data_IF_887200324291
#
_entry.id   IF_887200324291
#
_cell.length_a   1.000
_cell.length_b   1.000
_cell.length_c   1.000
_cell.angle_alpha   90.00
_cell.angle_beta   90.00
_cell.angle_gamma   90.00
#
_symmetry.space_group_name_H-M   'P 1'
#
loop_
_entity.id
_entity.type
_entity.pdbx_description
1 polymer ?
#
# COMPACT_ATOMS: atom_id res chain seq x y z
N UNK A 1 -8.84 13.34 -6.11
CA UNK A 1 -7.45 13.41 -7.04
C UNK A 1 -6.36 12.19 -6.11
N UNK A 2 -6.21 11.36 -7.21
CA UNK A 2 -5.38 10.32 -6.33
C UNK A 2 -3.78 10.18 -6.52
N UNK A 3 -3.38 10.48 -5.90
CA UNK A 3 -1.44 10.81 -5.67
C UNK A 3 -0.67 9.24 -5.56
N UNK A 4 0.05 9.20 -6.14
CA UNK A 4 1.22 7.62 -5.66
C UNK A 4 2.16 8.43 -5.35
N UNK A 5 2.79 8.26 -4.55
CA UNK A 5 3.82 8.64 -3.32
C UNK A 5 4.83 6.81 -3.68
N UNK A 6 6.03 7.73 -3.97
CA UNK A 6 7.18 6.22 -4.22
C UNK A 6 8.40 6.85 -4.08
N UNK A 7 9.06 6.35 -3.95
CA UNK A 7 10.80 6.06 -5.00
C UNK A 7 11.07 4.87 -6.00
N UNK A 8 12.36 5.53 -6.45
CA UNK A 8 12.91 3.75 -7.00
C UNK A 8 12.80 2.62 -6.06
N UNK A 9 12.56 1.14 -6.79
CA UNK A 9 12.31 0.18 -6.46
C UNK A 9 13.84 0.06 -5.54
N UNK A 10 15.08 0.12 -5.76
CA UNK A 10 16.52 0.29 -4.48
C UNK A 10 16.12 0.66 -3.42
N UNK A 11 15.47 1.85 -3.38
CA UNK A 11 15.29 3.10 -2.49
C UNK A 11 14.50 2.64 -1.65
N UNK A 12 13.45 2.36 -1.99
CA UNK A 12 12.15 1.92 -1.22
C UNK A 12 12.21 0.45 -0.38
N UNK A 13 13.02 -0.29 -0.73
CA UNK A 13 13.49 -1.30 0.01
C UNK A 13 14.18 -1.58 0.86
N UNK A 14 15.50 -0.53 0.39
CA UNK A 14 16.35 -0.16 1.24
C UNK A 14 16.17 0.82 2.71
N UNK A 15 14.44 1.68 2.15
CA UNK A 15 13.91 1.89 3.86
C UNK A 15 12.97 1.03 4.53
N UNK A 16 12.65 0.08 3.66
CA UNK A 16 12.07 -1.11 3.90
C UNK A 16 12.85 -1.62 5.22
N UNK A 17 14.40 -2.76 4.58
CA UNK A 17 15.38 -3.12 5.43
C UNK A 17 15.57 -2.42 6.29
N UNK A 18 15.83 -1.01 6.38
CA UNK A 18 16.37 -0.25 7.48
C UNK A 18 15.28 0.30 8.65
N UNK A 19 14.07 -0.77 8.32
CA UNK A 19 13.38 0.09 9.08
C UNK A 19 12.52 1.15 9.27
N UNK A 20 12.61 2.14 8.32
CA UNK A 20 12.15 3.67 8.26
C UNK A 20 11.09 3.46 7.50
N UNK A 21 10.47 3.01 6.97
CA UNK A 21 9.39 2.87 6.35
C UNK A 21 7.84 3.89 6.68
N UNK A 22 7.95 3.59 8.26
CA UNK A 22 7.21 4.17 8.82
C UNK A 22 7.84 6.09 9.26
N UNK A 23 9.01 6.27 9.18
CA UNK A 23 9.27 7.34 9.20
C UNK A 23 8.95 8.04 7.79
N UNK A 24 9.45 7.32 6.91
CA UNK A 24 8.72 8.05 5.96
C UNK A 24 7.19 8.31 5.41
N UNK A 25 6.35 7.52 5.94
CA UNK A 25 5.13 7.88 5.79
C UNK A 25 4.98 8.92 6.76
N UNK A 26 4.98 9.26 7.55
CA UNK A 26 4.55 10.41 8.87
C UNK A 26 5.52 11.23 8.11
N UNK A 27 6.43 11.71 7.07
CA UNK A 27 7.03 12.43 6.34
C UNK A 27 6.24 13.24 5.37
N UNK A 28 5.55 11.88 4.64
CA UNK A 28 4.65 12.14 3.39
C UNK A 28 3.77 12.50 3.55
N UNK A 29 2.51 12.09 4.74
CA UNK A 29 1.74 12.67 5.58
C UNK A 29 1.76 14.30 5.78
N UNK A 30 2.70 14.66 6.36
CA UNK A 30 3.31 15.74 6.85
C UNK A 30 3.19 16.98 5.53
N UNK A 31 4.00 16.15 4.44
CA UNK A 31 4.06 17.13 3.09
C UNK A 31 2.22 17.27 2.47
N UNK A 32 1.62 16.19 2.83
CA UNK A 32 0.33 16.19 1.98
C UNK A 32 -0.82 16.60 2.62
N UNK A 33 -0.58 17.16 4.24
CA UNK A 33 -1.26 18.21 4.99
C UNK A 33 -0.81 19.44 4.43
N UNK A 34 0.73 19.94 4.66
CA UNK A 34 0.78 21.27 4.45
C UNK A 34 0.69 21.65 2.60
N UNK A 35 0.63 20.72 2.13
CA UNK A 35 0.73 21.39 0.41
C UNK A 35 -0.79 21.55 0.15
N UNK A 36 -1.88 20.44 0.54
CA UNK A 36 -3.32 20.16 0.14
C UNK A 36 -3.95 20.90 1.46
N UNK A 37 -3.77 20.55 2.71
CA UNK A 37 -4.21 21.07 3.96
C UNK A 37 -4.90 19.77 4.42
N UNK A 38 -5.06 19.72 5.61
CA UNK A 38 -5.78 18.72 6.48
C UNK A 38 -6.87 17.89 6.46
N UNK A 39 -7.82 18.39 5.79
CA UNK A 39 -9.70 18.59 5.59
C UNK A 39 -9.54 17.91 4.11
N UNK A 40 -8.56 18.66 3.22
CA UNK A 40 -8.80 17.65 1.78
C UNK A 40 -7.93 16.48 1.62
N UNK A 41 -7.59 15.88 2.51
CA UNK A 41 -6.56 14.93 2.81
C UNK A 41 -7.52 13.30 3.51
N UNK A 42 -8.12 12.69 2.64
CA UNK A 42 -9.27 11.53 3.01
C UNK A 42 -8.64 10.10 3.46
N UNK A 43 -7.64 10.19 2.47
CA UNK A 43 -6.62 8.47 3.00
C UNK A 43 -5.73 8.58 2.63
N UNK A 44 -4.94 7.97 2.93
CA UNK A 44 -3.75 7.55 2.31
C UNK A 44 -3.35 6.22 2.82
N UNK A 45 -2.93 5.43 1.99
CA UNK A 45 -2.71 4.10 2.30
C UNK A 45 -1.53 3.06 1.75
N UNK A 46 -0.71 2.40 2.47
CA UNK A 46 1.00 2.19 2.13
C UNK A 46 0.47 0.69 1.71
N UNK A 47 0.84 0.65 0.57
CA UNK A 47 0.89 -0.84 -0.23
C UNK A 47 2.43 -1.37 -0.14
N UNK A 48 2.86 -2.41 0.91
CA UNK A 48 4.08 -2.71 1.02
C UNK A 48 3.65 -4.18 1.04
N UNK A 49 2.68 -4.66 0.05
CA UNK A 49 2.86 -6.13 -0.12
C UNK A 49 2.90 -6.27 -1.65
N UNK A 50 2.72 -5.41 -2.53
CA UNK A 50 3.33 -4.94 -3.56
C UNK A 50 5.27 -5.29 -3.57
N UNK A 51 5.90 -5.45 -5.46
CA UNK A 51 6.91 -5.43 -5.74
C UNK A 51 7.76 -4.25 -4.95
N UNK A 52 7.58 -2.85 -4.86
CA UNK A 52 7.82 -1.66 -4.55
C UNK A 52 6.70 -1.05 -3.34
N UNK A 53 6.94 -0.46 -1.97
CA UNK A 53 6.34 -0.04 -1.27
C UNK A 53 6.30 1.52 -1.73
N UNK A 54 4.83 1.71 -1.70
CA UNK A 54 4.09 3.11 -2.18
C UNK A 54 3.05 3.47 -1.55
N UNK A 55 2.72 4.77 -1.64
CA UNK A 55 1.44 5.28 -0.90
C UNK A 55 0.34 5.90 -1.90
N UNK A 56 -0.98 4.95 -1.84
CA UNK A 56 -2.33 6.08 -2.55
C UNK A 56 -2.53 7.14 -1.55
N UNK A 57 -2.35 8.31 -2.04
CA UNK A 57 -3.23 9.45 -1.31
C UNK A 57 -4.09 9.36 -2.10
N UNK A 58 -5.47 9.85 -1.48
CA UNK A 58 -6.52 9.96 -2.27
C UNK A 58 -6.80 11.84 -1.50
N UNK A 59 -6.41 12.87 -2.14
CA UNK A 59 -7.20 14.46 -1.62
C UNK A 59 -7.98 14.81 -2.60
N UNK A 60 -9.09 15.42 -1.98
CA UNK A 60 -10.42 15.78 -2.32
C UNK A 60 -9.74 17.60 -2.57
N UNK A 61 -9.99 18.30 -4.01
CA UNK A 61 -9.63 19.65 -4.05
C UNK A 61 -11.11 20.19 -3.84
N UNK A 62 -11.10 21.10 -2.46
CA UNK A 62 -11.72 21.78 -1.83
C UNK A 62 -11.16 23.05 -2.03
N UNK A 63 -11.69 24.27 -2.83
CA UNK A 63 -11.01 25.35 -2.68
C UNK A 63 -11.87 26.18 -2.10
N UNK A 64 -11.14 27.51 -2.07
CA UNK A 64 -12.28 28.99 -1.59
C UNK A 64 -12.30 29.61 -2.10
N UNK A 65 -13.25 30.87 -2.88
CA UNK A 65 -12.67 31.91 -3.43
C UNK A 65 -13.11 31.95 -4.77
N UNK A 66 -12.80 32.65 -5.93
CA UNK A 66 -13.26 32.75 -7.42
C UNK A 66 -12.37 31.95 -7.89
N UNK A 67 -13.44 31.68 -9.28
CA UNK A 67 -12.93 30.54 -10.30
C UNK A 67 -11.30 31.27 -11.00
N UNK A 68 -10.17 30.67 -11.45
CA UNK A 68 -9.05 31.19 -11.21
C UNK A 68 -9.20 31.60 -13.16
N UNK A 69 -9.89 31.08 -13.68
CA UNK A 69 -10.31 31.40 -15.03
C UNK A 69 -11.30 32.64 -15.51
N UNK A 70 -12.59 33.23 -13.57
CA UNK A 70 -13.47 33.98 -14.08
C UNK A 70 -12.91 35.62 -14.43
N UNK A 71 -11.81 35.84 -14.47
CA UNK A 71 -11.41 37.01 -15.06
C UNK A 71 -11.10 36.57 -16.39
N UNK A 72 -10.42 36.38 -16.94
CA UNK A 72 -10.23 36.11 -18.56
C UNK A 72 -10.83 35.69 -19.16
N UNK A 73 -12.45 34.66 -18.21
CA UNK A 73 -13.44 34.68 -19.07
C UNK A 73 -14.32 35.62 -19.39
N UNK A 74 -14.49 36.69 -18.58
CA UNK A 74 -15.72 37.78 -18.07
C UNK A 74 -14.46 38.99 -19.15
N UNK A 75 -13.11 38.86 -19.96
CA UNK A 75 -13.08 39.55 -20.88
C UNK A 75 -13.45 39.24 -22.02
N UNK A 76 -13.92 37.93 -21.99
CA UNK A 76 -13.79 37.66 -23.32
C UNK A 76 -15.83 36.99 -23.55
N UNK A 77 -15.76 38.23 -22.99
CA UNK A 77 -17.57 38.24 -23.11
C UNK A 77 -18.93 37.83 -22.92
N UNK A 78 -18.45 36.63 -22.29
CA UNK A 78 -19.56 35.30 -22.01
C UNK A 78 -20.37 36.05 -20.82
N UNK A 79 -21.77 36.37 -20.92
CA UNK A 79 -22.38 36.40 -19.72
C UNK A 79 -22.29 35.55 -18.56
N UNK A 80 -22.14 36.32 -17.58
CA UNK A 80 -22.10 35.90 -16.17
C UNK A 80 -23.68 35.79 -15.33
N UNK A 81 -23.55 34.60 -14.55
CA UNK A 81 -24.95 34.49 -13.81
C UNK A 81 -24.12 34.85 -12.23
N UNK A 82 -24.60 35.70 -11.24
CA UNK A 82 -24.25 36.39 -10.11
C UNK A 82 -24.14 35.04 -9.29
N UNK A 83 -22.77 35.04 -8.60
CA UNK A 83 -22.66 34.07 -7.76
C UNK A 83 -21.97 34.62 -6.50
N UNK A 84 -22.85 33.82 -5.35
CA UNK A 84 -21.86 34.60 -3.97
C UNK A 84 -20.57 34.57 -3.90
N UNK A 85 -20.12 35.97 -3.22
CA UNK A 85 -18.65 35.48 -2.70
C UNK A 85 -17.74 34.87 -2.17
N UNK A 86 -17.05 34.02 -1.80
CA UNK A 86 -16.59 33.36 -1.34
C UNK A 86 -17.18 31.64 -0.82
N UNK A 87 -17.55 31.36 -1.96
CA UNK A 87 -18.32 30.06 -1.99
C UNK A 87 -17.09 29.03 -1.91
N UNK A 88 -17.36 27.87 -1.34
CA UNK A 88 -16.65 26.34 -1.29
C UNK A 88 -16.62 25.95 -2.56
N UNK A 89 -16.16 25.22 -3.01
CA UNK A 89 -15.97 24.55 -4.37
C UNK A 89 -15.07 23.50 -4.53
N UNK A 90 -15.35 22.14 -5.19
CA UNK A 90 -14.28 21.15 -5.73
C UNK A 90 -13.77 21.72 -6.55
N UNK A 91 -12.91 21.96 -7.13
CA UNK A 91 -12.04 22.25 -8.30
C UNK A 91 -10.43 21.76 -8.55
N UNK A 92 -10.08 20.54 -9.23
CA UNK A 92 -9.27 20.37 -9.68
C UNK A 92 -8.02 20.88 -10.54
N UNK A 93 -8.64 21.77 -11.53
CA UNK A 93 -7.86 22.59 -12.34
C UNK A 93 -7.34 23.68 -11.38
N UNK A 94 -7.88 23.91 -9.96
CA UNK A 94 -6.95 25.08 -9.60
C UNK A 94 -5.88 24.43 -8.68
N UNK A 95 -6.09 23.17 -8.39
CA UNK A 95 -4.84 22.33 -7.06
C UNK A 95 -4.09 22.15 -8.32
N UNK A 96 -4.20 21.35 -9.69
CA UNK A 96 -4.01 20.44 -10.23
C UNK A 96 -3.23 21.68 -11.93
N UNK A 97 -2.03 23.16 -11.31
CA UNK A 97 -1.85 23.52 -12.29
C UNK A 97 -0.19 22.98 -12.70
N UNK A 98 0.04 23.07 -14.22
CA UNK A 98 1.71 22.65 -14.04
C UNK A 98 2.18 23.44 -13.77
N UNK A 99 2.44 24.55 -12.88
CA UNK A 99 3.06 25.11 -12.21
C UNK A 99 2.97 24.78 -11.10
N UNK A 100 1.87 24.22 -10.32
CA UNK A 100 1.82 23.43 -9.26
C UNK A 100 2.21 22.02 -9.12
N UNK A 101 2.03 21.34 -9.79
CA UNK A 101 2.47 20.07 -10.21
C UNK A 101 4.28 20.26 -10.31
N UNK A 102 4.70 20.41 -10.74
CA UNK A 102 6.00 21.19 -10.70
C UNK A 102 6.92 21.67 -9.26
N UNK A 103 6.10 22.35 -8.72
CA UNK A 103 6.27 22.67 -7.41
C UNK A 103 6.13 21.46 -6.56
N UNK A 104 5.51 20.71 -6.59
CA UNK A 104 5.07 19.51 -5.75
C UNK A 104 6.33 18.52 -5.97
N UNK A 105 6.66 18.62 -7.48
CA UNK A 105 8.12 17.50 -7.38
C UNK A 105 8.73 17.80 -6.53
N UNK A 106 9.23 19.21 -6.66
CA UNK A 106 10.36 19.44 -6.09
C UNK A 106 9.97 19.70 -4.76
N UNK A 107 9.32 20.06 -4.36
CA UNK A 107 8.73 19.98 -2.86
C UNK A 107 8.62 18.99 -1.69
N UNK A 108 8.18 17.80 -2.71
CA UNK A 108 8.19 16.56 -2.09
C UNK A 108 9.91 16.07 -1.71
N UNK A 109 10.47 16.25 -2.96
CA UNK A 109 12.12 15.53 -3.39
C UNK A 109 12.41 16.48 -2.17
N UNK A 110 12.63 17.24 -1.66
CA UNK A 110 12.88 18.40 -0.77
C UNK A 110 12.43 17.44 0.60
N UNK A 111 11.46 17.36 1.08
CA UNK A 111 10.86 17.02 1.94
C UNK A 111 11.41 15.52 2.03
N UNK A 112 11.76 14.78 1.70
CA UNK A 112 12.12 13.16 1.09
C UNK A 112 13.75 13.12 1.15
N UNK A 113 14.51 14.38 1.46
CA UNK A 113 16.03 14.16 1.29
C UNK A 113 16.72 13.52 2.25
N UNK A 114 15.85 13.82 3.67
CA UNK A 114 16.49 12.83 4.53
C UNK A 114 16.26 11.42 4.65
N UNK A 115 15.64 10.57 4.07
CA UNK A 115 15.49 9.47 3.30
C UNK A 115 16.62 9.18 2.00
N UNK A 116 17.10 10.13 1.24
CA UNK A 116 18.21 10.03 0.51
C UNK A 116 17.25 9.92 -1.00
N UNK A 117 16.27 10.07 -0.97
CA UNK A 117 15.32 10.22 -2.36
C UNK A 117 15.61 11.48 -2.65
N UNK A 118 16.01 11.68 -3.91
CA UNK A 118 16.06 13.08 -4.79
C UNK A 118 15.31 13.14 -5.81
N UNK A 119 14.96 14.31 -6.08
CA UNK A 119 14.10 15.05 -7.37
C UNK A 119 14.38 14.47 -8.72
N UNK A 120 13.09 13.86 -9.64
CA UNK A 120 13.10 13.30 -10.35
C UNK A 120 13.74 14.22 -11.63
N UNK A 121 14.27 14.16 -13.13
CA UNK A 121 14.67 15.05 -13.62
C UNK A 121 14.09 16.59 -14.36
N UNK A 122 14.07 17.42 -14.01
CA UNK A 122 13.61 18.97 -14.07
C UNK A 122 13.41 19.03 -15.90
N UNK A 123 11.85 18.82 -16.06
CA UNK A 123 11.85 19.09 -17.70
C UNK A 123 11.91 17.63 -18.41
N UNK A 124 11.65 16.77 -17.52
CA UNK A 124 11.63 15.04 -18.02
C UNK A 124 10.78 15.58 -19.45
N UNK A 125 10.99 14.48 -20.58
CA UNK A 125 9.95 14.32 -21.51
C UNK A 125 9.83 12.87 -21.59
N UNK A 126 9.58 11.91 -20.49
CA UNK A 126 9.06 10.61 -20.18
C UNK A 126 7.78 10.90 -19.80
N UNK A 127 7.15 10.30 -20.83
CA UNK A 127 5.80 10.22 -20.80
C UNK A 127 5.44 8.88 -19.97
N UNK A 128 4.22 9.20 -19.01
CA UNK A 128 3.59 8.52 -18.19
C UNK A 128 3.12 7.17 -18.75
N UNK A 129 3.15 6.06 -18.86
CA UNK A 129 2.73 4.41 -19.09
C UNK A 129 1.50 3.99 -17.97
N UNK A 130 1.00 3.06 -18.55
CA UNK A 130 0.51 2.37 -17.74
C UNK A 130 1.13 0.94 -17.22
N UNK A 131 0.89 0.44 -15.87
CA UNK A 131 1.66 -0.89 -15.29
C UNK A 131 1.50 -1.77 -16.40
N UNK A 132 0.27 -2.05 -16.88
CA UNK A 132 0.06 -3.27 -18.11
C UNK A 132 1.17 -2.72 -19.06
N UNK A 133 1.32 -1.46 -19.88
CA UNK A 133 1.72 -1.22 -20.59
C UNK A 133 3.70 -1.51 -20.35
N UNK A 134 4.00 -0.82 -19.47
CA UNK A 134 5.32 -0.99 -18.77
C UNK A 134 5.91 -2.91 -19.08
N UNK A 135 4.68 -3.03 -18.26
CA UNK A 135 5.04 -4.70 -18.22
C UNK A 135 5.23 -5.67 -19.58
N UNK A 136 4.25 -4.84 -20.66
CA UNK A 136 4.18 -5.79 -21.92
C UNK A 136 5.52 -5.27 -22.54
N UNK A 137 6.17 -4.21 -22.37
CA UNK A 137 7.03 -3.19 -23.28
C UNK A 137 8.56 -4.05 -22.91
N UNK A 138 8.77 -4.43 -21.10
CA UNK A 138 9.94 -4.97 -20.60
C UNK A 138 9.82 -6.66 -20.87
N UNK A 139 8.49 -7.34 -21.28
CA UNK A 139 8.62 -8.55 -21.67
C UNK A 139 9.13 -8.65 -22.99
N UNK A 140 9.15 -7.58 -23.77
CA UNK A 140 8.84 -7.59 -25.40
C UNK A 140 10.60 -7.37 -25.58
N UNK A 141 11.18 -6.39 -24.90
CA UNK A 141 12.79 -5.68 -24.64
C UNK A 141 13.45 -7.06 -23.88
N UNK A 142 13.25 -7.96 -23.25
CA UNK A 142 13.55 -9.07 -22.46
C UNK A 142 13.90 -10.52 -23.60
N UNK A 143 12.79 -10.60 -24.18
CA UNK A 143 12.19 -11.52 -25.32
C UNK A 143 13.28 -11.05 -26.47
N UNK A 144 13.36 -9.60 -26.90
CA UNK A 144 14.77 -9.28 -27.72
C UNK A 144 15.52 -9.66 -27.89
N UNK A 145 16.26 -8.69 -26.76
CA UNK A 145 17.32 -9.36 -25.78
C UNK A 145 17.85 -10.94 -26.13
N UNK A 146 16.96 -11.23 -25.49
CA UNK A 146 17.12 -13.11 -25.72
C UNK A 146 17.66 -13.42 -27.15
N UNK A 147 16.83 -12.99 -28.06
CA UNK A 147 17.08 -13.41 -29.74
C UNK A 147 18.29 -12.45 -30.16
N UNK A 148 18.71 -11.38 -29.65
CA UNK A 148 20.01 -11.02 -29.83
C UNK A 148 21.70 -11.59 -29.51
N UNK A 149 21.01 -12.11 -27.97
CA UNK A 149 21.96 -13.04 -27.36
C UNK A 149 22.12 -14.85 -28.43
N UNK A 150 21.58 -15.16 -28.37
CA UNK A 150 20.94 -16.77 -29.49
C UNK A 150 21.96 -16.04 -30.78
N UNK A 151 21.45 -14.87 -31.66
CA UNK A 151 21.94 -14.59 -32.65
C UNK A 151 23.32 -14.64 -32.26
N UNK A 152 24.02 -13.51 -31.07
CA UNK A 152 25.41 -13.22 -31.32
C UNK A 152 26.41 -14.50 -30.84
N UNK A 153 25.64 -15.85 -29.70
CA UNK A 153 25.97 -16.79 -29.91
C UNK A 153 26.52 -17.50 -31.15
N UNK A 154 25.45 -17.56 -32.18
CA UNK A 154 25.63 -17.94 -33.50
C UNK A 154 26.34 -17.93 -34.28
N UNK A 155 26.67 -16.16 -34.13
CA UNK A 155 27.61 -15.18 -34.44
C UNK A 155 29.54 -16.02 -34.41
N UNK A 156 29.49 -15.94 -32.92
CA UNK A 156 30.66 -16.14 -32.41
C UNK A 156 31.16 -17.98 -32.55
N UNK A 157 29.85 -18.84 -32.73
CA UNK A 157 30.50 -19.96 -33.04
C UNK A 157 30.96 -20.09 -34.52
N UNK A 158 29.73 -19.14 -35.58
CA UNK A 158 30.92 -18.94 -37.13
C UNK A 158 31.72 -18.62 -37.21
N UNK A 159 32.01 -17.58 -36.29
CA UNK A 159 33.57 -16.65 -36.29
C UNK A 159 35.02 -18.14 -35.94
N UNK A 160 34.03 -18.62 -35.02
CA UNK A 160 35.15 -19.49 -34.52
C UNK A 160 35.90 -20.80 -35.56
N UNK A 161 34.58 -21.23 -36.18
CA UNK A 161 35.13 -22.00 -37.92
C UNK A 161 35.35 -21.77 -38.33
N UNK A 162 35.08 -20.26 -38.79
CA UNK A 162 36.21 -19.23 -39.53
C UNK A 162 37.38 -19.46 -39.03
N UNK A 163 37.86 -18.81 -37.52
CA UNK A 163 39.28 -18.74 -37.41
C UNK A 163 40.06 -19.96 -37.01
N UNK A 164 39.32 -21.28 -37.08
CA UNK A 164 39.69 -22.85 -37.17
C UNK A 164 40.14 -23.06 -38.80
N UNK A 165 39.28 -22.56 -39.65
CA UNK A 165 39.45 -22.46 -41.31
C UNK A 165 40.87 -22.06 -41.46
N UNK A 166 40.58 -20.32 -41.30
CA UNK A 166 42.04 -19.52 -41.42
C UNK A 166 43.14 -20.24 -40.53
N UNK A 167 43.27 -20.69 -39.50
CA UNK A 167 44.40 -21.48 -38.59
C UNK A 167 44.84 -23.20 -39.80
N UNK A 168 43.87 -23.14 -40.68
CA UNK A 168 44.35 -24.45 -41.37
C UNK A 168 44.92 -23.63 -42.52
N UNK A 169 44.48 -22.27 -42.82
CA UNK A 169 45.52 -21.36 -43.43
C UNK A 169 46.77 -20.85 -42.87
N UNK A 170 47.27 -21.08 -41.77
CA UNK A 170 48.54 -21.00 -40.78
C UNK A 170 49.56 -21.46 -41.44
N UNK A 171 49.38 -22.26 -42.53
CA UNK A 171 50.37 -22.08 -43.39
C UNK A 171 51.36 -21.12 -44.21
N UNK A 172 50.69 -19.86 -43.90
CA UNK A 172 51.01 -18.99 -44.25
C UNK A 172 51.54 -17.85 -43.63
N UNK A 173 51.71 -18.44 -42.21
CA UNK A 173 51.63 -17.19 -40.71
C UNK A 173 53.05 -16.99 -40.38
N UNK A 174 53.92 -18.34 -40.99
CA UNK A 174 55.35 -18.38 -41.15
C UNK A 174 56.00 -17.28 -41.87
N UNK A 175 55.30 -16.17 -42.69
CA UNK A 175 55.97 -15.27 -43.01
C UNK A 175 55.77 -13.90 -42.99
N UNK A 176 54.79 -13.60 -41.28
CA UNK A 176 55.18 -12.39 -40.80
C UNK A 176 55.26 -12.46 -39.33
N UNK A 177 56.41 -12.57 -39.03
CA UNK A 177 56.51 -12.01 -37.37
C UNK A 177 55.96 -11.22 -36.52
N UNK A 178 55.06 -11.91 -35.71
CA UNK A 178 54.86 -10.25 -34.79
C UNK A 178 54.10 -10.34 -33.29
N UNK A 179 55.00 -10.19 -32.60
CA UNK A 179 54.98 -10.02 -31.15
C UNK A 179 53.51 -9.44 -30.63
N UNK A 180 53.11 -8.75 -31.04
CA UNK A 180 51.76 -7.83 -30.99
C UNK A 180 50.66 -8.89 -30.98
N UNK A 181 50.35 -9.79 -32.27
CA UNK A 181 49.52 -10.27 -32.42
C UNK A 181 49.55 -11.78 -31.14
N UNK A 182 50.53 -12.37 -30.77
CA UNK A 182 50.50 -12.82 -29.53
C UNK A 182 50.00 -12.63 -28.06
N UNK A 183 49.93 -11.46 -28.08
CA UNK A 183 49.60 -10.84 -26.97
C UNK A 183 48.31 -10.49 -26.95
N UNK A 184 47.64 -10.11 -28.11
CA UNK A 184 46.44 -10.34 -28.50
C UNK A 184 45.28 -11.80 -28.23
N UNK A 185 46.06 -12.70 -28.48
CA UNK A 185 45.29 -13.96 -28.45
C UNK A 185 45.63 -14.14 -26.72
N UNK A 186 46.61 -14.05 -26.21
CA UNK A 186 46.35 -14.57 -24.82
C UNK A 186 45.69 -13.49 -24.55
N UNK A 187 45.40 -12.43 -24.20
CA UNK A 187 44.21 -11.38 -23.63
C UNK A 187 42.75 -11.82 -24.25
N UNK A 188 42.74 -12.52 -25.30
CA UNK A 188 41.23 -12.78 -25.69
C UNK A 188 41.26 -14.77 -25.37
N UNK A 189 42.01 -15.32 -24.81
CA UNK A 189 42.26 -15.84 -24.26
C UNK A 189 41.85 -16.25 -22.32
N UNK A 190 42.42 -14.81 -21.87
CA UNK A 190 41.91 -14.63 -20.45
C UNK A 190 40.89 -14.09 -20.45
N UNK A 191 40.38 -13.24 -21.18
CA UNK A 191 38.99 -12.99 -21.41
C UNK A 191 37.73 -13.75 -21.61
N UNK A 192 37.95 -15.09 -22.44
CA UNK A 192 37.12 -15.79 -22.71
C UNK A 192 36.76 -16.90 -21.35
N UNK A 193 38.24 -17.12 -20.72
CA UNK A 193 38.29 -17.74 -19.70
C UNK A 193 37.09 -17.20 -18.50
N UNK A 194 37.61 -15.59 -18.41
CA UNK A 194 36.98 -14.76 -17.42
C UNK A 194 35.29 -14.91 -17.80
N UNK A 195 34.78 -14.93 -18.85
CA UNK A 195 33.79 -14.97 -19.36
C UNK A 195 32.45 -15.92 -19.04
N UNK A 196 33.28 -17.33 -19.25
CA UNK A 196 32.87 -18.61 -18.86
C UNK A 196 32.75 -19.45 -17.46
N UNK A 197 34.04 -18.80 -16.71
CA UNK A 197 33.49 -18.79 -15.55
C UNK A 197 32.32 -17.82 -14.63
N UNK A 198 32.28 -16.41 -15.06
CA UNK A 198 31.28 -15.37 -15.38
C UNK A 198 29.92 -16.51 -15.24
N UNK A 199 29.72 -17.09 -16.72
CA UNK A 199 28.95 -18.00 -16.81
C UNK A 199 28.56 -19.11 -16.10
N UNK A 200 28.98 -19.55 -15.86
CA UNK A 200 29.31 -20.93 -15.09
C UNK A 200 28.84 -20.62 -13.43
N UNK A 201 28.97 -19.09 -13.09
CA UNK A 201 28.83 -18.42 -11.88
C UNK A 201 27.18 -18.51 -11.47
N UNK A 202 26.94 -17.50 -13.33
CA UNK A 202 25.32 -17.08 -12.84
C UNK A 202 24.94 -18.75 -13.54
N UNK A 203 25.08 -19.52 -14.05
CA UNK A 203 24.36 -20.60 -14.49
C UNK A 203 23.66 -21.79 -12.76
N UNK A 204 24.84 -21.29 -12.04
CA UNK A 204 24.75 -21.76 -10.68
C UNK A 204 23.70 -21.25 -9.81
N UNK A 205 23.75 -19.76 -9.52
CA UNK A 205 23.20 -18.62 -9.02
C UNK A 205 21.52 -18.67 -9.56
N UNK A 206 21.56 -19.18 -10.49
CA UNK A 206 20.05 -19.70 -11.53
C UNK A 206 19.32 -20.89 -11.25
N UNK A 207 19.89 -21.80 -10.83
CA UNK A 207 19.59 -23.20 -10.61
C UNK A 207 19.61 -22.99 -9.20
N UNK A 208 20.21 -22.19 -8.38
CA UNK A 208 19.26 -22.27 -6.45
C UNK A 208 18.33 -21.65 -6.76
N UNK A 209 18.35 -20.32 -7.36
CA UNK A 209 16.56 -19.30 -7.40
C UNK A 209 15.73 -20.41 -8.37
N UNK A 210 15.83 -21.28 -8.88
CA UNK A 210 15.12 -22.19 -10.06
C UNK A 210 14.85 -22.99 -8.22
N UNK A 211 15.44 -23.47 -7.48
CA UNK A 211 15.30 -24.56 -6.40
C UNK A 211 14.42 -23.80 -5.66
N UNK A 212 13.99 -22.76 -5.39
CA UNK A 212 13.85 -21.81 -3.98
C UNK A 212 12.86 -21.70 -4.68
N UNK A 213 12.61 -20.82 -5.93
CA UNK A 213 11.20 -20.62 -6.24
C UNK A 213 10.09 -21.51 -6.25
N UNK A 214 10.45 -23.29 -6.51
CA UNK A 214 9.61 -24.05 -6.63
C UNK A 214 9.62 -24.81 -5.04
N UNK A 215 10.11 -24.47 -4.20
CA UNK A 215 9.80 -24.23 -3.11
C UNK A 215 9.03 -23.59 -2.43
N UNK A 216 8.67 -22.50 -2.77
CA UNK A 216 7.85 -21.05 -2.66
C UNK A 216 6.92 -21.31 -2.56
N UNK A 217 6.69 -21.62 -4.10
CA UNK A 217 4.93 -22.23 -4.53
C UNK A 217 4.40 -23.02 -4.14
N UNK A 218 5.28 -24.14 -3.80
CA UNK A 218 4.40 -25.57 -2.85
C UNK A 218 4.00 -24.90 -1.52
N UNK A 219 5.26 -24.36 -0.77
CA UNK A 219 4.98 -23.62 0.58
C UNK A 219 3.24 -22.86 -0.08
N UNK A 220 2.77 -21.72 -0.58
CA UNK A 220 2.09 -20.89 -1.50
C UNK A 220 0.60 -21.96 -1.64
N UNK A 221 1.20 -23.55 -2.61
CA UNK A 221 -0.27 -23.62 -2.63
C UNK A 221 -0.79 -24.56 -1.43
N UNK A 222 -0.11 -25.13 -0.23
CA UNK A 222 -0.16 -25.85 0.74
C UNK A 222 -1.32 -24.09 2.06
N UNK A 223 -0.31 -23.36 1.51
CA UNK A 223 -1.39 -22.16 2.38
C UNK A 223 -2.62 -21.79 1.60
N UNK A 224 -2.68 -21.83 0.47
CA UNK A 224 -4.14 -21.57 -0.42
C UNK A 224 -4.61 -22.63 0.04
N UNK A 225 -4.63 -23.93 -0.41
CA UNK A 225 -5.11 -25.21 0.23
C UNK A 225 -5.73 -24.77 1.95
N UNK A 226 -5.25 -24.47 2.81
CA UNK A 226 -5.65 -24.22 4.24
C UNK A 226 -6.86 -23.12 4.50
N UNK A 227 -6.17 -21.87 3.56
CA UNK A 227 -6.94 -21.07 3.62
C UNK A 227 -8.29 -21.16 2.80
N UNK A 228 -8.80 -22.22 1.46
CA UNK A 228 -9.84 -22.75 1.23
C UNK A 228 -10.30 -23.29 2.39
N UNK A 229 -10.28 -24.54 2.80
CA UNK A 229 -10.65 -25.24 4.34
C UNK A 229 -11.37 -24.21 5.41
N UNK A 230 -10.45 -23.30 5.61
CA UNK A 230 -11.05 -22.30 6.85
C UNK A 230 -12.11 -21.57 6.18
N UNK A 231 -11.57 -20.94 4.71
CA UNK A 231 -13.06 -20.58 4.18
C UNK A 231 -14.13 -21.32 4.22
N UNK A 232 -14.32 -22.85 3.81
CA UNK A 232 -15.60 -23.77 4.32
C UNK A 232 -15.71 -23.58 5.47
N UNK A 233 -14.70 -23.61 6.34
CA UNK A 233 -15.26 -23.69 8.22
C UNK A 233 -15.97 -22.32 8.25
N UNK A 234 -15.70 -21.35 7.81
CA UNK A 234 -15.95 -19.76 8.35
C UNK A 234 -17.71 -19.49 7.54
N UNK A 235 -18.07 -20.36 6.61
CA UNK A 235 -19.19 -20.26 6.04
C UNK A 235 -20.42 -21.22 6.64
N UNK A 236 -19.64 -22.36 6.94
CA UNK A 236 -20.69 -23.00 7.98
C UNK A 236 -21.15 -22.13 9.35
N UNK A 237 -20.43 -21.42 9.99
CA UNK A 237 -20.37 -21.21 11.10
C UNK A 237 -21.13 -19.76 10.64
N UNK A 238 -21.44 -19.21 9.57
CA UNK A 238 -21.88 -18.10 9.11
C UNK A 238 -23.42 -18.51 8.77
N UNK A 239 -23.83 -19.94 8.41
CA UNK A 239 -25.31 -20.26 8.08
C UNK A 239 -25.17 -20.32 9.17
N UNK A 240 -24.88 -21.23 10.32
CA UNK A 240 -25.06 -21.55 11.63
C UNK A 240 -25.61 -20.17 12.18
N UNK A 241 -24.68 -19.44 12.07
CA UNK A 241 -24.68 -17.75 13.16
C UNK A 241 -26.26 -17.12 12.48
N UNK A 242 -27.04 -17.63 11.30
CA UNK A 242 -27.33 -17.21 10.24
C UNK A 242 -28.86 -17.41 11.11
N UNK A 243 -28.93 -18.59 11.17
CA UNK A 243 -30.03 -20.14 11.45
C UNK A 243 -30.31 -18.90 12.99
N UNK A 244 -29.45 -18.99 14.16
CA UNK A 244 -29.45 -19.01 15.30
C UNK A 244 -30.33 -17.11 15.47
N UNK A 245 -29.64 -16.30 14.56
CA UNK A 245 -30.08 -14.92 14.44
C UNK A 245 -31.50 -14.84 14.38
N UNK A 246 -31.81 -15.44 13.30
CA UNK A 246 -33.48 -15.99 12.36
C UNK A 246 -33.99 -16.34 13.73
N UNK A 247 -34.18 -17.94 14.14
CA UNK A 247 -34.98 -18.69 14.84
C UNK A 247 -34.66 -18.13 16.63
N UNK A 248 -33.39 -17.96 16.82
CA UNK A 248 -33.13 -17.63 18.47
C UNK A 248 -32.91 -16.23 18.16
N UNK A 249 -33.54 -15.85 18.34
CA UNK A 249 -33.02 -13.70 18.24
C UNK A 249 -32.36 -13.53 19.79
N UNK A 250 -32.84 -13.82 21.10
CA UNK A 250 -32.77 -13.19 22.49
C UNK A 250 -31.48 -13.98 22.28
N UNK A 251 -31.21 -15.03 22.02
CA UNK A 251 -29.81 -16.15 22.42
C UNK A 251 -28.90 -15.10 21.00
N UNK A 252 -29.28 -14.73 20.58
CA UNK A 252 -28.18 -14.59 19.34
C UNK A 252 -27.73 -13.01 20.15
N UNK A 253 -28.38 -12.06 20.67
CA UNK A 253 -28.19 -10.65 21.23
C UNK A 253 -27.31 -10.80 22.54
N UNK A 254 -28.05 -12.56 23.14
CA UNK A 254 -27.14 -12.52 24.66
C UNK A 254 -25.00 -13.14 24.31
N UNK A 255 -25.30 -13.52 22.76
CA UNK A 255 -24.26 -14.33 21.90
C UNK A 255 -23.05 -12.53 21.72
N UNK A 256 -23.75 -11.64 21.58
CA UNK A 256 -23.27 -10.37 20.97
C UNK A 256 -22.56 -9.80 22.19
N UNK A 257 -23.71 -9.87 23.15
CA UNK A 257 -23.31 -9.36 24.51
C UNK A 257 -21.84 -9.64 25.16
N UNK A 258 -21.91 -11.43 25.12
CA UNK A 258 -20.85 -12.07 25.90
C UNK A 258 -19.95 -11.70 24.86
N UNK A 259 -19.78 -11.27 23.49
CA UNK A 259 -18.44 -10.77 23.12
C UNK A 259 -17.84 -9.63 22.92
N UNK A 260 -18.82 -8.80 23.33
CA UNK A 260 -18.46 -7.78 24.20
C UNK A 260 -17.93 -7.60 25.29
N UNK A 261 -18.43 -7.91 26.51
CA UNK A 261 -18.39 -8.01 27.83
C UNK A 261 -16.75 -8.98 27.70
N UNK A 262 -16.58 -9.92 26.86
CA UNK A 262 -14.90 -10.63 26.59
C UNK A 262 -14.18 -9.81 26.40
N UNK A 263 -14.54 -8.25 25.04
CA UNK A 263 -13.21 -7.88 25.09
C UNK A 263 -12.98 -6.68 25.93
N UNK A 264 -14.07 -6.59 26.89
CA UNK A 264 -13.42 -5.97 27.95
C UNK A 264 -13.06 -6.71 29.18
N UNK A 265 -12.63 -7.81 28.75
CA UNK A 265 -11.76 -8.37 30.01
C UNK A 265 -12.68 -9.69 31.24
N UNK A 266 -14.13 -9.61 30.87
CA UNK A 266 -15.02 -10.60 31.56
C UNK A 266 -14.66 -12.00 30.93
N UNK A 267 -14.92 -13.10 32.01
CA UNK A 267 -14.84 -14.44 31.72
C UNK A 267 -16.12 -14.80 31.64
N UNK A 268 -16.56 -15.92 31.19
CA UNK A 268 -17.77 -16.55 30.62
C UNK A 268 -18.63 -16.82 31.86
N UNK A 269 -18.07 -17.17 32.87
CA UNK A 269 -18.76 -17.19 34.31
C UNK A 269 -19.30 -16.32 35.03
N UNK A 270 -18.46 -14.86 34.79
CA UNK A 270 -18.97 -13.49 35.16
C UNK A 270 -20.42 -13.20 33.94
N UNK A 271 -20.23 -13.39 33.15
CA UNK A 271 -21.27 -13.10 32.38
C UNK A 271 -22.62 -13.85 32.35
N UNK A 272 -22.25 -15.44 32.55
CA UNK A 272 -23.33 -15.82 33.33
C UNK A 272 -24.40 -15.54 34.40
N UNK A 273 -23.66 -15.39 35.57
CA UNK A 273 -23.78 -14.74 36.74
C UNK A 273 -24.41 -13.33 36.12
N UNK A 274 -24.10 -12.63 35.64
CA UNK A 274 -25.09 -10.93 35.06
C UNK A 274 -26.09 -11.29 34.58
N UNK A 275 -26.02 -12.38 33.80
CA UNK A 275 -27.53 -12.65 33.06
C UNK A 275 -28.56 -13.29 33.78
N UNK A 276 -28.39 -14.51 34.33
CA UNK A 276 -29.15 -15.44 35.15
C UNK A 276 -29.60 -14.48 36.61
N UNK A 277 -28.60 -13.86 37.48
CA UNK A 277 -29.14 -13.24 38.89
C UNK A 277 -28.62 -11.73 38.55
N UNK A 278 -28.48 -10.93 37.36
CA UNK A 278 -29.07 -9.31 36.74
C UNK A 278 -27.81 -8.35 37.77
N UNK A 279 -26.92 -9.16 38.07
CA UNK A 279 -25.42 -8.43 39.14
C UNK A 279 -25.01 -7.35 38.11
N UNK A 280 -24.94 -6.60 38.63
CA UNK A 280 -23.83 -5.15 38.05
C UNK A 280 -22.53 -5.44 38.44
N UNK A 281 -21.99 -5.24 37.13
CA UNK A 281 -20.28 -5.14 38.16
C UNK A 281 -19.72 -3.94 37.12
N UNK A 282 -18.76 -3.44 38.45
CA UNK A 282 -18.26 -2.36 38.15
C UNK A 282 -16.73 -2.14 37.25
N UNK A 283 -16.73 -2.18 36.32
CA UNK A 283 -15.08 -2.43 35.41
C UNK A 283 -15.00 -1.18 34.71
N UNK A 284 -13.75 -1.11 33.78
CA UNK A 284 -13.42 0.28 32.52
C UNK A 284 -14.47 -0.64 31.41
N UNK A 285 -15.44 0.08 31.24
CA UNK A 285 -16.20 -0.10 30.12
C UNK A 285 -15.55 0.66 28.83
N UNK A 286 -15.82 -0.16 27.19
CA UNK A 286 -15.22 0.06 26.21
C UNK A 286 -15.85 -0.51 25.10
N UNK A 287 -16.74 0.45 24.62
CA UNK A 287 -17.43 0.20 23.27
C UNK A 287 -17.44 0.94 21.70
N UNK A 288 -17.45 0.70 20.86
CA UNK A 288 -17.34 1.18 19.78
C UNK A 288 -18.25 1.86 19.30
N UNK A 289 -18.38 2.77 18.90
CA UNK A 289 -20.00 3.25 18.01
C UNK A 289 -19.67 3.42 16.53
N UNK A 290 -20.56 2.45 16.05
CA UNK A 290 -20.63 3.19 14.80
C UNK A 290 -20.99 4.10 13.95
N UNK A 291 -21.57 4.65 14.85
CA UNK A 291 -22.26 5.71 14.33
C UNK A 291 -21.14 6.82 14.34
N UNK A 292 -20.54 6.90 15.60
CA UNK A 292 -19.58 8.00 15.49
C UNK A 292 -17.87 7.61 14.80
N UNK A 293 -18.05 6.40 14.60
CA UNK A 293 -16.74 5.66 14.18
C UNK A 293 -15.51 5.79 14.83
N UNK A 294 -15.41 5.47 16.51
CA UNK A 294 -14.88 5.86 17.35
C UNK A 294 -15.22 4.85 18.74
N UNK A 295 -13.99 4.70 19.04
CA UNK A 295 -14.37 4.05 20.82
C UNK A 295 -14.25 5.03 21.95
N UNK A 296 -15.37 5.00 23.04
CA UNK A 296 -15.47 5.68 23.84
C UNK A 296 -14.98 4.25 25.48
N UNK A 297 -14.72 5.09 26.34
CA UNK A 297 -14.41 4.38 27.44
C UNK A 297 -14.37 5.09 28.48
N UNK A 298 -15.03 4.47 29.81
CA UNK A 298 -15.07 5.39 31.13
C UNK A 298 -14.56 4.10 32.19
N UNK A 299 -13.97 4.37 33.34
CA UNK A 299 -13.25 3.88 34.28
C UNK A 299 -14.62 3.71 35.48
N UNK A 300 -14.27 2.53 35.96
CA UNK A 300 -15.41 2.37 36.95
C UNK A 300 -16.95 2.61 36.78
N UNK A 301 -16.91 1.75 35.37
CA UNK A 301 -18.62 2.17 35.03
C UNK A 301 -19.58 1.16 35.71
N UNK A 302 -20.29 0.89 35.72
CA UNK A 302 -21.48 -0.05 35.72
C UNK A 302 -21.79 -0.45 34.67
N UNK A 303 -21.57 -2.20 34.85
CA UNK A 303 -21.78 -2.64 33.66
C UNK A 303 -22.90 -3.83 34.01
N UNK A 304 -24.65 -3.77 33.33
CA UNK A 304 -25.47 -4.91 33.76
C UNK A 304 -26.51 -5.60 32.27
N UNK A 305 -26.48 -6.87 32.52
CA UNK A 305 -27.31 -7.30 31.50
C UNK A 305 -28.71 -7.38 32.12
N UNK A 306 -29.63 -6.59 31.38
CA UNK A 306 -30.69 -6.66 31.69
C UNK A 306 -31.91 -6.54 30.48
N UNK A 307 -33.17 -6.81 30.56
CA UNK A 307 -33.70 -7.30 29.78
C UNK A 307 -34.90 -5.93 28.98
N UNK A 308 -34.90 -5.70 28.15
CA UNK A 308 -35.92 -4.51 27.16
C UNK A 308 -37.50 -4.94 27.13
N UNK A 309 -38.27 -3.94 26.91
CA UNK A 309 -39.57 -4.16 26.95
C UNK A 309 -40.29 -5.61 26.38
N UNK A 310 -39.57 -5.85 25.42
CA UNK A 310 -39.94 -7.56 24.66
C UNK A 310 -39.11 -8.75 25.07
N UNK A 311 -38.56 -8.64 26.64
CA UNK A 311 -37.95 -9.62 27.46
C UNK A 311 -36.32 -9.76 26.54
N UNK A 312 -35.96 -9.48 25.87
CA UNK A 312 -34.50 -9.54 25.06
C UNK A 312 -33.65 -8.79 26.20
N UNK A 313 -32.24 -9.76 26.25
CA UNK A 313 -31.33 -9.07 26.97
C UNK A 313 -30.87 -7.76 25.99
N UNK A 314 -30.42 -6.94 27.04
CA UNK A 314 -29.57 -6.10 26.72
C UNK A 314 -28.02 -5.77 27.56
N UNK A 315 -27.46 -5.00 27.09
CA UNK A 315 -25.95 -5.25 28.31
C UNK A 315 -26.53 -3.23 28.19
N UNK A 316 -26.60 -2.59 29.59
CA UNK A 316 -26.06 -1.34 30.23
C UNK A 316 -24.90 -1.01 30.27
N UNK A 317 -24.73 0.34 30.44
CA UNK A 317 -23.81 0.98 30.62
C UNK A 317 -24.09 1.92 31.86
N UNK A 318 -23.50 2.09 32.64
CA UNK A 318 -24.42 3.03 33.91
C UNK A 318 -25.90 3.50 33.84
N UNK A 319 -26.74 2.33 33.37
CA UNK A 319 -27.90 2.61 33.13
C UNK A 319 -28.42 2.76 31.62
N UNK A 320 -27.62 2.95 31.19
CA UNK A 320 -28.28 3.72 29.57
C UNK A 320 -27.59 2.12 28.47
N UNK A 321 -28.65 1.77 27.56
CA UNK A 321 -28.00 1.51 26.55
C UNK A 321 -26.45 1.48 26.01
N UNK A 322 -25.99 0.28 25.46
CA UNK A 322 -24.39 0.84 25.05
C UNK A 322 -24.71 2.32 23.86
N UNK A 323 -25.74 2.00 23.09
CA UNK A 323 -25.80 3.06 21.80
C UNK A 323 -25.65 4.28 22.44
N UNK A 324 -26.71 4.85 23.61
CA UNK A 324 -27.49 5.87 24.24
C UNK A 324 -26.25 6.21 25.21
N UNK A 325 -25.35 5.45 25.73
CA UNK A 325 -24.10 5.80 26.65
C UNK A 325 -22.99 6.09 25.73
N UNK A 326 -23.10 5.35 24.48
CA UNK A 326 -21.64 6.01 23.17
C UNK A 326 -22.51 7.91 23.24
N UNK A 327 -23.65 8.16 22.96
CA UNK A 327 -24.17 9.13 22.72
C UNK A 327 -23.69 10.26 23.58
N UNK A 328 -24.15 10.06 25.00
CA UNK A 328 -23.85 10.92 26.30
C UNK A 328 -22.44 11.28 26.29
N UNK A 329 -21.34 10.00 25.74
CA UNK A 329 -20.20 9.94 25.40
C UNK A 329 -19.58 11.33 24.44
N UNK A 330 -20.79 10.86 23.50
CA UNK A 330 -20.02 12.02 22.44
C UNK A 330 -19.98 12.63 22.38
N UNK A 331 -21.58 14.04 23.49
CA UNK A 331 -22.11 15.33 23.71
C UNK A 331 -21.18 15.54 24.74
N UNK A 332 -20.89 15.19 26.00
CA UNK A 332 -18.99 14.97 26.88
C UNK A 332 -18.16 15.60 26.28
N UNK A 333 -17.47 14.88 24.99
CA UNK A 333 -16.82 15.35 24.31
C UNK A 333 -16.72 16.66 23.45
N UNK A 334 -18.00 16.28 22.94
CA UNK A 334 -18.22 17.78 22.02
C UNK A 334 -17.98 19.39 23.34
N UNK A 335 -19.06 18.89 24.03
CA UNK A 335 -19.10 20.25 25.21
C UNK A 335 -17.50 20.23 25.53
N UNK A 336 -16.21 19.54 26.10
CA UNK A 336 -15.31 20.12 26.76
C UNK A 336 -14.56 20.56 25.39
N UNK A 337 -14.61 19.80 24.42
CA UNK A 337 -13.81 20.85 23.06
C UNK A 337 -14.33 21.97 23.14
N UNK A 338 -15.60 22.36 23.03
CA UNK A 338 -16.14 24.01 22.83
C UNK A 338 -15.47 24.81 23.99
N UNK A 339 -15.57 24.25 25.58
CA UNK A 339 -15.14 24.84 26.17
C UNK A 339 -13.62 24.97 26.49
N UNK A 340 -12.65 24.82 25.97
CA UNK A 340 -11.51 24.62 25.59
C UNK A 340 -10.69 25.23 24.71
N UNK A 341 -12.12 25.86 23.72
CA UNK A 341 -12.00 26.45 22.30
C UNK A 341 -12.05 28.17 22.97
N UNK A 342 -12.55 28.69 24.19
CA UNK A 342 -12.21 30.19 24.71
C UNK A 342 -11.07 30.16 25.42
#
# INVERSE_FOLDING_TARGET
LRFILSGSHEDMLKLESDNRLGEWCDSTMQWLYTTFGKENVVAATLHADEETPHIHATVVPIVQGERRKAKTEAENGKRKYKTKKGKVRLCADDVLTPKKLEEYQTTYAEQMKAFGLERGVYGSEAKHRTNMEYYKELLKETKQKQLEEEELIKKIKELEKQAGKLRVKGTLYSLFGNTELDKAEKRVGELEWEMEQQRFLSEKENAEIRKEVILLQDTVKAKDKTIAEQQKEIKVYEEERGFIKRFFHSFYLLLNIRLMLRKMGFDDDTVVKMHQRQVAVRSTATAYSGMYKRNFTEENAELRITTNEKRQPILTINGLSVSDWCEQKWQQLIHRNRSQRL
#
